data_IF_777222168676
#
_entry.id   IF_777222168676
#
_cell.length_a   1.000
_cell.length_b   1.000
_cell.length_c   1.000
_cell.angle_alpha   90.00
_cell.angle_beta   90.00
_cell.angle_gamma   90.00
#
_symmetry.space_group_name_H-M   'P 1'
#
loop_
_entity.id
_entity.type
_entity.pdbx_description
1 polymer ?
#
# COMPACT_ATOMS: atom_id res chain seq x y z
N UNK A 1 16.94 0.22 -21.28
CA UNK A 1 16.49 0.03 -19.38
C UNK A 1 16.67 1.25 -18.70
N UNK A 2 15.92 1.81 -17.76
CA UNK A 2 16.34 3.02 -17.07
C UNK A 2 17.14 2.46 -15.68
N UNK A 3 17.57 3.09 -15.08
CA UNK A 3 18.40 3.01 -13.99
C UNK A 3 17.51 1.97 -12.97
N UNK A 4 16.53 2.77 -12.85
CA UNK A 4 15.34 1.67 -12.00
C UNK A 4 14.93 0.10 -12.50
N UNK A 5 15.17 0.10 -13.85
CA UNK A 5 14.71 -1.21 -14.34
C UNK A 5 15.84 -2.48 -13.57
N UNK A 6 17.02 -1.78 -14.08
CA UNK A 6 18.71 -2.18 -13.86
C UNK A 6 18.38 -2.58 -12.31
N UNK A 7 18.21 -1.51 -11.08
CA UNK A 7 18.02 -1.73 -9.98
C UNK A 7 16.89 -3.03 -9.70
N UNK A 8 15.87 -2.59 -9.99
CA UNK A 8 14.55 -4.14 -9.78
C UNK A 8 15.17 -5.27 -10.11
N UNK A 9 16.06 -5.30 -11.04
CA UNK A 9 16.55 -6.55 -12.33
C UNK A 9 17.43 -7.25 -10.62
N UNK A 10 18.49 -6.33 -10.59
CA UNK A 10 19.91 -6.82 -9.60
C UNK A 10 18.82 -7.42 -8.30
N UNK A 11 17.68 -7.01 -7.69
CA UNK A 11 16.84 -7.19 -6.38
C UNK A 11 15.98 -8.84 -7.03
N UNK A 12 15.73 -9.53 -8.06
CA UNK A 12 15.28 -10.22 -8.54
C UNK A 12 13.28 -9.62 -8.49
N UNK A 13 13.50 -8.52 -8.62
CA UNK A 13 12.19 -7.67 -8.42
C UNK A 13 11.58 -7.66 -10.26
N UNK A 14 10.65 -7.88 -10.50
CA UNK A 14 10.04 -7.79 -12.17
C UNK A 14 8.92 -6.24 -11.83
N UNK A 15 9.86 -5.44 -13.01
CA UNK A 15 8.84 -4.38 -12.86
C UNK A 15 7.67 -4.15 -13.96
N UNK A 16 7.18 -3.82 -13.27
CA UNK A 16 5.76 -4.76 -14.30
C UNK A 16 4.99 -2.41 -14.17
N UNK A 17 4.53 -2.31 -15.10
CA UNK A 17 4.09 -1.32 -15.70
C UNK A 17 2.29 -1.37 -15.83
N UNK A 18 1.56 -0.19 -15.50
CA UNK A 18 0.55 0.28 -15.75
C UNK A 18 0.04 0.66 -17.48
N UNK A 19 -0.86 0.58 -18.08
CA UNK A 19 -1.39 1.50 -18.82
C UNK A 19 -1.61 2.73 -18.49
N UNK A 20 -1.24 3.45 -19.48
CA UNK A 20 -1.65 4.80 -19.35
C UNK A 20 -3.58 5.29 -19.51
N UNK A 21 -4.27 5.90 -18.89
CA UNK A 21 -5.65 6.21 -18.25
C UNK A 21 -6.12 4.58 -18.20
N UNK A 22 -5.27 4.04 -16.93
CA UNK A 22 -6.33 2.33 -16.28
C UNK A 22 -6.43 2.65 -15.52
N UNK A 23 -7.67 3.28 -14.64
CA UNK A 23 -7.94 3.48 -13.39
C UNK A 23 -8.45 2.13 -12.34
N UNK A 24 -9.11 1.30 -13.07
CA UNK A 24 -9.31 -0.50 -13.00
C UNK A 24 -8.34 -0.46 -12.06
N UNK A 25 -7.28 -0.98 -12.28
CA UNK A 25 -5.72 -0.92 -12.15
C UNK A 25 -5.04 -0.39 -11.17
N UNK A 26 -5.03 1.09 -11.30
CA UNK A 26 -4.55 2.11 -10.35
C UNK A 26 -5.32 2.69 -9.02
N UNK A 27 -6.33 1.80 -8.98
CA UNK A 27 -7.76 2.82 -8.07
C UNK A 27 -7.43 1.97 -6.57
N UNK A 28 -7.39 1.03 -6.42
CA UNK A 28 -6.66 0.98 -4.80
C UNK A 28 -5.54 1.92 -4.52
N UNK A 29 -4.88 2.08 -5.21
CA UNK A 29 -3.64 2.98 -4.43
C UNK A 29 -3.97 4.19 -4.73
N UNK A 30 -5.07 5.01 -5.63
CA UNK A 30 -5.23 5.86 -5.39
C UNK A 30 -5.98 6.50 -4.86
N UNK A 31 -7.16 5.68 -4.05
CA UNK A 31 -7.77 5.86 -3.18
C UNK A 31 -7.21 5.46 -1.78
N UNK A 32 -6.20 4.85 -1.60
CA UNK A 32 -4.82 4.61 -0.85
C UNK A 32 -4.25 6.09 -0.33
N UNK A 33 -3.79 7.10 -1.59
CA UNK A 33 -3.65 8.08 -1.62
C UNK A 33 -4.35 8.88 -0.92
N UNK A 34 -5.90 8.94 -1.44
CA UNK A 34 -6.85 10.20 -1.21
C UNK A 34 -6.92 9.85 0.01
N UNK A 35 -6.97 8.79 0.90
CA UNK A 35 -7.26 8.60 2.45
C UNK A 35 -6.28 9.73 2.98
N UNK A 36 -4.70 9.08 2.65
CA UNK A 36 -3.54 9.60 2.80
C UNK A 36 -3.69 10.93 2.94
N UNK A 37 -3.96 11.54 1.95
CA UNK A 37 -4.28 12.91 1.66
C UNK A 37 -4.98 13.63 2.73
N UNK A 38 -6.37 13.14 3.26
CA UNK A 38 -7.18 13.40 3.52
C UNK A 38 -6.84 13.71 5.13
N UNK A 39 -5.94 12.43 5.80
CA UNK A 39 -6.10 11.94 6.90
C UNK A 39 -4.38 12.78 7.56
N UNK A 40 -3.44 12.83 6.83
CA UNK A 40 -2.57 13.46 6.96
C UNK A 40 -2.15 14.68 7.92
N UNK A 41 -3.26 15.53 7.64
CA UNK A 41 -3.24 16.44 8.06
C UNK A 41 -3.69 16.42 10.08
N UNK A 42 -4.39 15.49 10.46
CA UNK A 42 -4.97 14.88 11.79
C UNK A 42 -3.39 14.19 12.26
N UNK A 43 -2.56 13.78 11.64
CA UNK A 43 -1.04 13.58 12.27
C UNK A 43 -0.04 14.25 12.16
N UNK A 44 0.02 15.81 11.95
CA UNK A 44 0.72 16.61 12.40
C UNK A 44 1.44 16.88 11.09
N UNK A 45 0.97 15.86 9.96
CA UNK A 45 1.40 16.19 8.60
C UNK A 45 2.73 14.99 8.79
N UNK A 46 2.81 13.74 9.59
CA UNK A 46 3.74 13.01 9.83
C UNK A 46 3.17 11.59 9.05
N UNK A 47 4.28 10.85 7.84
CA UNK A 47 3.79 10.05 7.41
C UNK A 47 3.82 8.87 8.56
N UNK A 48 4.88 8.87 9.24
CA UNK A 48 4.79 7.54 10.24
C UNK A 48 3.94 7.54 11.26
N UNK A 49 3.27 8.49 11.61
CA UNK A 49 2.06 8.37 12.73
C UNK A 49 0.53 7.98 11.96
N UNK A 50 0.60 7.84 10.78
CA UNK A 50 0.12 8.02 9.85
C UNK A 50 -0.06 6.35 9.62
N UNK A 51 1.34 5.88 9.19
CA UNK A 51 1.83 4.67 8.57
C UNK A 51 1.27 3.73 10.15
N UNK A 52 1.76 3.70 11.32
CA UNK A 52 2.15 3.41 12.38
C UNK A 52 0.00 3.29 12.44
N UNK A 53 -0.71 4.00 13.06
CA UNK A 53 -2.18 3.99 12.95
C UNK A 53 -3.15 2.81 11.47
N UNK A 54 -2.83 3.72 10.48
CA UNK A 54 -3.27 2.90 9.25
C UNK A 54 -3.05 0.99 9.37
N UNK A 55 -1.67 0.25 9.75
CA UNK A 55 -1.33 -0.88 9.34
C UNK A 55 -1.90 -1.60 10.62
N UNK A 56 -1.60 -1.15 11.74
CA UNK A 56 -1.58 -1.58 12.98
C UNK A 56 -2.98 -1.22 14.10
N UNK A 57 -3.53 -0.40 14.04
CA UNK A 57 -4.60 0.36 14.31
C UNK A 57 -5.76 0.18 14.25
N UNK A 58 -5.90 0.34 13.00
CA UNK A 58 -7.12 0.77 11.78
C UNK A 58 -7.59 -0.86 11.94
N UNK A 59 -9.06 -1.16 12.18
CA UNK A 59 -9.62 -2.59 11.88
C UNK A 59 -10.28 -2.17 10.39
N UNK A 60 -10.33 -2.86 9.07
CA UNK A 60 -10.97 -2.79 8.37
C UNK A 60 -12.18 -3.84 7.50
N UNK A 61 -13.44 -3.29 7.43
CA UNK A 61 -14.54 -3.85 7.73
C UNK A 61 -14.38 -4.77 6.11
N UNK A 62 -13.72 -4.28 5.10
CA UNK A 62 -12.95 -5.37 3.70
C UNK A 62 -11.92 -6.24 4.67
N UNK A 63 -11.85 -6.41 5.49
CA UNK A 63 -10.77 -7.28 5.99
C UNK A 63 -11.14 -8.12 7.26
N UNK A 64 -12.95 -8.50 7.60
CA UNK A 64 -13.55 -8.45 8.62
C UNK A 64 -12.84 -8.31 10.20
N UNK A 65 -12.75 -6.78 9.88
CA UNK A 65 -12.52 -6.41 10.79
C UNK A 65 -11.26 -6.74 11.51
N UNK A 66 -10.51 -6.49 10.46
CA UNK A 66 -8.76 -7.22 10.68
C UNK A 66 -7.83 -5.89 10.15
N UNK A 67 -6.80 -5.60 11.06
CA UNK A 67 -5.50 -4.91 10.14
C UNK A 67 -4.98 -5.27 9.54
N UNK A 68 -4.42 -3.88 8.55
CA UNK A 68 -3.69 -4.69 7.23
C UNK A 68 -2.51 -5.27 7.71
N UNK A 69 -1.82 -5.28 9.08
CA UNK A 69 -0.48 -5.65 9.60
C UNK A 69 -1.17 -7.24 9.68
N UNK A 70 -1.94 -7.56 10.04
CA UNK A 70 -2.54 -8.72 10.61
C UNK A 70 -2.85 -9.48 9.51
N UNK A 71 -3.53 -9.04 8.61
CA UNK A 71 -3.56 -9.96 7.31
C UNK A 71 -2.48 -9.93 6.63
N UNK A 72 -1.39 -9.29 6.50
CA UNK A 72 0.05 -9.19 5.34
C UNK A 72 0.97 -10.37 6.14
N UNK A 73 1.11 -10.84 7.35
CA UNK A 73 1.59 -11.39 8.20
C UNK A 73 1.23 -12.62 8.60
N UNK A 74 -0.52 -12.77 8.19
CA UNK A 74 -1.22 -13.95 7.98
C UNK A 74 -0.55 -15.10 7.10
N UNK A 75 0.69 -15.68 7.65
CA UNK A 75 1.21 -16.95 6.68
C UNK A 75 0.46 -18.15 6.24
N UNK A 76 -0.93 -17.85 7.41
CA UNK A 76 -1.14 -19.66 7.04
C UNK A 76 -2.41 -19.22 6.30
N UNK A 77 -2.35 -18.21 5.05
CA UNK A 77 -3.11 -17.94 3.43
C UNK A 77 -1.98 -18.33 2.39
N UNK A 78 -1.12 -18.63 2.81
CA UNK A 78 0.34 -19.24 1.84
C UNK A 78 0.03 -20.62 1.81
N UNK A 79 -0.66 -21.53 2.76
CA UNK A 79 -0.62 -23.02 2.31
C UNK A 79 -2.10 -23.16 2.58
#
# INVERSE_FOLDING_TARGET
HSKFDRWCKKRYIKHIRTAIHSPTTTGKIERFFGTLANELPFFKNKPELFRMRYNHFRKHTSLEKRTPSEIYHAFYKLF
#
